data_IF_128833434409
#
_entry.id   IF_128833434409
#
_cell.length_a   1.000
_cell.length_b   1.000
_cell.length_c   1.000
_cell.angle_alpha   90.00
_cell.angle_beta   90.00
_cell.angle_gamma   90.00
#
_symmetry.space_group_name_H-M   'P 1'
#
loop_
_entity.id
_entity.type
_entity.pdbx_description
1 polymer ?
#
# COMPACT_ATOMS: atom_id res chain seq x y z
N UNK A 1 8.43 -12.98 -5.68
CA UNK A 1 7.62 -12.41 -6.53
C UNK A 1 6.35 -11.51 -6.14
N UNK A 2 6.10 -10.83 -6.93
CA UNK A 2 5.30 -9.52 -6.18
C UNK A 2 3.64 -9.55 -7.17
N UNK A 3 2.95 -9.71 -6.29
CA UNK A 3 1.63 -10.12 -6.96
C UNK A 3 0.34 -9.28 -6.63
N UNK A 4 0.21 -7.96 -7.22
CA UNK A 4 -1.39 -7.38 -6.77
C UNK A 4 -2.77 -8.06 -7.15
N UNK A 5 -2.98 -7.17 -5.33
CA UNK A 5 -4.52 -7.83 -5.70
C UNK A 5 -5.60 -7.14 -6.53
N UNK A 6 -6.39 -8.23 -7.13
CA UNK A 6 -6.72 -9.73 -6.72
C UNK A 6 -6.20 -10.84 -6.98
N UNK A 7 -5.73 -11.73 -5.77
CA UNK A 7 -4.95 -13.21 -6.39
C UNK A 7 -6.11 -13.84 -5.83
N UNK A 8 -5.62 -15.34 -6.55
CA UNK A 8 -6.22 -16.14 -6.30
C UNK A 8 -6.14 -17.08 -4.82
N UNK A 9 -6.62 -16.31 -3.88
CA UNK A 9 -6.26 -17.11 -2.59
C UNK A 9 -7.21 -16.68 -1.66
N UNK A 10 -7.38 -16.61 -0.42
CA UNK A 10 -8.30 -15.97 0.34
C UNK A 10 -8.77 -14.97 0.36
N UNK A 11 -10.17 -14.58 0.64
CA UNK A 11 -10.69 -13.09 0.54
C UNK A 11 -9.83 -12.11 1.38
N UNK A 12 -9.33 -12.94 2.37
CA UNK A 12 -9.25 -11.63 3.60
C UNK A 12 -7.44 -11.50 3.57
N UNK A 13 -6.69 -12.20 2.64
CA UNK A 13 -5.07 -11.49 2.01
C UNK A 13 -5.87 -10.66 1.29
N UNK A 14 -6.92 -10.57 -0.22
CA UNK A 14 -7.12 -9.95 -0.84
C UNK A 14 -7.77 -8.67 -0.13
N UNK A 15 -8.30 -8.52 0.87
CA UNK A 15 -9.08 -7.17 1.61
C UNK A 15 -7.95 -6.69 2.90
N UNK A 16 -6.52 -6.99 3.22
CA UNK A 16 -5.98 -6.50 3.95
C UNK A 16 -5.83 -6.03 3.47
N UNK A 17 -5.36 -4.87 2.62
CA UNK A 17 -5.19 -3.32 2.08
C UNK A 17 -6.15 -2.25 2.51
N UNK A 18 -7.36 -2.97 2.54
CA UNK A 18 -9.07 -2.46 3.21
C UNK A 18 -9.69 -2.71 4.52
N UNK A 19 -8.47 -3.73 5.49
CA UNK A 19 -9.21 -4.03 6.78
C UNK A 19 -9.37 -2.74 7.43
N UNK A 20 -10.44 -2.69 8.73
CA UNK A 20 -10.75 -1.51 9.04
C UNK A 20 -10.00 -0.52 9.89
N UNK A 21 -9.28 -1.51 10.59
CA UNK A 21 -7.90 -0.65 10.97
C UNK A 21 -6.81 0.14 10.22
N UNK A 22 -6.58 -0.69 9.16
CA UNK A 22 -5.69 0.06 8.30
C UNK A 22 -6.47 1.23 7.62
N UNK A 23 -7.58 0.76 7.37
CA UNK A 23 -8.32 2.39 7.07
C UNK A 23 -8.58 3.23 7.81
N UNK A 24 -8.99 3.00 8.79
CA UNK A 24 -9.11 4.01 9.93
C UNK A 24 -7.79 4.93 10.48
N UNK A 25 -6.56 3.92 10.09
CA UNK A 25 -5.71 4.63 10.77
C UNK A 25 -4.96 5.03 9.60
N UNK A 26 -5.31 5.14 8.13
CA UNK A 26 -5.41 6.06 7.30
C UNK A 26 -6.13 7.48 7.34
N UNK A 27 -7.19 7.00 7.52
CA UNK A 27 -7.82 8.06 7.62
C UNK A 27 -7.29 9.24 8.57
N UNK A 28 -6.99 8.79 9.49
CA UNK A 28 -6.09 9.80 10.87
C UNK A 28 -5.08 9.99 10.52
N UNK A 29 -4.17 9.36 9.62
CA UNK A 29 -2.92 9.92 9.25
C UNK A 29 -2.70 10.65 8.08
N UNK A 30 -4.06 10.66 7.50
CA UNK A 30 -4.32 11.40 6.39
C UNK A 30 -4.74 12.94 6.35
N UNK A 31 -5.74 13.02 7.80
CA UNK A 31 -6.81 13.96 7.81
C UNK A 31 -7.76 13.79 7.12
N UNK A 32 -8.11 12.48 6.01
CA UNK A 32 -9.42 12.98 5.56
C UNK A 32 -10.15 11.58 6.17
N UNK A 33 -11.62 11.55 5.88
CA UNK A 33 -12.69 10.42 5.75
C UNK A 33 -12.28 9.74 5.04
N UNK A 34 -12.42 10.24 3.80
CA UNK A 34 -12.12 8.97 2.63
C UNK A 34 -11.18 8.75 2.15
N UNK A 35 -10.60 7.36 2.17
CA UNK A 35 -9.24 6.69 1.25
C UNK A 35 -9.67 6.16 0.53
N UNK A 36 -8.54 5.69 -0.66
CA UNK A 36 -8.37 4.85 -1.56
C UNK A 36 -7.29 4.49 -1.33
N UNK A 37 -7.17 2.76 -1.83
CA UNK A 37 -5.93 2.24 -1.89
C UNK A 37 -5.78 2.42 -3.44
N UNK A 38 -4.28 2.51 -3.48
CA UNK A 38 -4.30 2.81 -4.94
C UNK A 38 -3.00 1.85 -5.05
N UNK A 39 -2.89 1.12 -4.40
CA UNK A 39 -1.83 0.00 -4.73
C UNK A 39 -1.89 -0.84 -3.32
N UNK A 40 -2.10 -2.24 -3.82
CA UNK A 40 -2.23 -3.41 -3.06
C UNK A 40 -1.43 -4.50 -3.60
N UNK A 41 -0.21 -5.00 -2.98
CA UNK A 41 0.35 -6.29 -3.23
C UNK A 41 0.93 -7.08 -2.14
N UNK A 42 1.01 -8.69 -2.51
CA UNK A 42 1.75 -9.61 -1.89
C UNK A 42 3.00 -9.97 -2.57
N UNK A 43 3.87 -10.29 -1.32
CA UNK A 43 5.37 -10.93 -1.84
C UNK A 43 5.91 -11.31 -0.91
N UNK A 44 6.63 -11.86 -1.06
CA UNK A 44 8.09 -13.00 -0.78
C UNK A 44 9.58 -13.01 -1.26
N UNK A 45 10.23 -12.91 -0.38
CA UNK A 45 11.77 -12.88 -0.87
C UNK A 45 12.46 -14.14 -1.11
N UNK A 46 12.78 -14.43 -1.75
CA UNK A 46 13.25 -15.86 -1.79
C UNK A 46 15.02 -15.89 -2.21
N UNK A 47 15.57 -16.63 -1.08
CA UNK A 47 17.05 -16.44 -1.04
C UNK A 47 17.83 -17.00 -2.30
N UNK A 48 18.48 -16.01 -2.82
CA UNK A 48 19.11 -16.71 -3.94
C UNK A 48 18.46 -16.38 -5.38
N UNK A 49 17.05 -15.92 -5.49
CA UNK A 49 16.00 -15.92 -6.65
C UNK A 49 16.19 -14.60 -7.10
N UNK A 50 16.88 -13.22 -6.36
CA UNK A 50 17.09 -12.27 -6.88
C UNK A 50 18.17 -11.14 -6.17
N UNK A 51 18.57 -10.44 -6.34
CA UNK A 51 18.61 -8.94 -5.37
C UNK A 51 17.73 -8.13 -5.01
N UNK A 52 17.10 -8.30 -3.68
CA UNK A 52 16.21 -7.71 -2.93
C UNK A 52 17.06 -6.12 -2.41
N UNK A 53 18.53 -6.07 -2.26
CA UNK A 53 19.04 -5.31 -1.68
C UNK A 53 18.15 -3.70 -2.40
N UNK A 54 17.92 -2.85 -1.54
CA UNK A 54 17.67 -1.51 -2.55
C UNK A 54 18.08 -0.49 -0.97
N UNK A 55 18.79 0.79 -2.32
CA UNK A 55 19.51 1.46 -1.27
C UNK A 55 17.89 2.34 -0.41
N UNK A 56 18.09 2.69 0.97
CA UNK A 56 17.46 3.80 1.50
C UNK A 56 16.56 5.03 0.00
N UNK A 57 15.49 4.69 -0.08
CA UNK A 57 14.65 5.48 -1.05
C UNK A 57 13.33 5.95 0.27
N UNK A 58 12.32 7.04 -0.83
CA UNK A 58 11.00 7.03 -0.72
C UNK A 58 10.37 6.65 -1.72
N UNK A 59 9.34 5.92 -1.71
CA UNK A 59 8.64 5.49 -2.93
C UNK A 59 8.11 6.29 -3.80
N UNK A 60 7.61 7.98 -3.57
CA UNK A 60 7.05 8.27 -4.12
C UNK A 60 7.22 8.54 -5.71
N UNK A 61 8.82 8.12 -5.95
CA UNK A 61 9.20 8.66 -8.00
C UNK A 61 8.57 7.72 -8.56
N UNK A 62 7.98 6.62 -8.33
CA UNK A 62 7.21 5.18 -9.21
C UNK A 62 5.40 5.99 -8.83
N UNK A 63 5.01 6.90 -7.77
CA UNK A 63 3.58 6.90 -7.59
C UNK A 63 3.71 8.24 -7.62
N UNK A 64 4.15 9.66 -7.68
CA UNK A 64 3.49 10.81 -7.83
C UNK A 64 4.64 11.24 -9.00
N UNK A 65 4.25 12.00 -9.94
CA UNK A 65 5.57 13.13 -11.09
C UNK A 65 6.00 13.99 -10.40
N UNK A 66 5.56 14.28 -8.76
CA UNK A 66 6.23 15.17 -8.30
C UNK A 66 6.78 14.97 -6.59
N UNK A 67 7.60 15.97 -6.01
CA UNK A 67 7.43 15.29 -5.01
C UNK A 67 6.33 15.41 -4.03
N UNK A 68 6.41 14.58 -2.85
CA UNK A 68 5.30 14.34 -1.88
C UNK A 68 4.73 15.57 -1.33
N UNK A 69 3.74 16.06 -1.03
CA UNK A 69 2.95 17.46 0.07
C UNK A 69 3.52 17.32 1.13
N UNK A 70 3.82 18.54 1.73
CA UNK A 70 4.00 18.17 2.89
C UNK A 70 2.83 18.29 4.02
N UNK A 71 1.69 18.77 3.18
CA UNK A 71 0.20 18.77 3.34
C UNK A 71 0.19 17.27 3.65
N UNK A 72 -0.04 16.83 4.76
CA UNK A 72 -0.70 14.93 5.25
C UNK A 72 -2.03 14.97 4.60
N UNK A 73 -2.81 15.40 3.91
CA UNK A 73 -3.84 15.13 3.61
C UNK A 73 -3.89 15.13 1.95
N UNK A 74 -2.60 15.53 1.46
CA UNK A 74 -2.69 15.94 -0.06
C UNK A 74 -1.57 14.60 -0.29
N UNK A 75 -0.78 14.10 0.74
CA UNK A 75 -0.07 12.44 0.20
C UNK A 75 -0.74 11.69 0.91
N UNK A 76 0.49 10.66 0.61
CA UNK A 76 0.44 8.78 0.68
C UNK A 76 0.45 8.15 1.54
N UNK A 77 0.49 7.27 1.84
CA UNK A 77 1.09 6.28 3.57
C UNK A 77 1.16 4.80 3.20
N UNK A 78 2.27 4.20 2.94
CA UNK A 78 2.72 2.76 2.71
C UNK A 78 2.57 1.85 4.20
N UNK A 79 2.11 0.68 4.20
CA UNK A 79 1.58 0.07 5.03
C UNK A 79 2.31 -1.57 4.72
N UNK A 80 3.27 -1.59 5.65
CA UNK A 80 3.61 -3.35 4.96
C UNK A 80 3.68 -3.94 5.90
N UNK A 81 2.67 -4.85 5.79
CA UNK A 81 2.35 -5.70 6.88
C UNK A 81 2.90 -7.12 6.61
N UNK A 82 3.55 -7.84 7.95
CA UNK A 82 4.44 -9.12 7.74
C UNK A 82 3.09 -9.82 8.47
N UNK A 83 3.09 -11.63 8.03
CA UNK A 83 2.41 -12.46 8.50
C UNK A 83 3.06 -13.81 9.22
N UNK A 84 3.92 -13.60 9.43
CA UNK A 84 4.80 -14.47 9.91
C UNK A 84 5.59 -13.60 11.15
N UNK A 85 6.77 -14.57 11.77
CA UNK A 85 7.80 -13.55 12.14
C UNK A 85 8.86 -13.47 11.59
N UNK A 86 9.12 -12.41 11.28
CA UNK A 86 10.60 -11.85 10.48
C UNK A 86 11.64 -11.07 11.61
N UNK A 87 12.55 -11.38 11.20
CA UNK A 87 13.71 -11.24 12.09
C UNK A 87 15.00 -10.91 10.85
N UNK A 88 16.23 -10.10 11.52
CA UNK A 88 16.99 -9.65 10.62
C UNK A 88 17.60 -10.33 9.23
N UNK A 89 17.61 -11.39 9.71
CA UNK A 89 18.20 -12.41 8.73
C UNK A 89 17.14 -13.21 7.53
N UNK A 90 15.85 -12.43 7.40
CA UNK A 90 15.13 -12.74 6.71
C UNK A 90 14.75 -11.32 5.82
N UNK A 91 15.56 -10.62 5.77
CA UNK A 91 15.85 -9.47 4.87
C UNK A 91 14.40 -8.34 4.82
N UNK A 92 14.50 -8.03 6.73
CA UNK A 92 13.27 -7.17 6.49
C UNK A 92 13.34 -5.66 6.03
N UNK A 93 12.65 -5.17 5.87
CA UNK A 93 12.52 -3.10 5.61
C UNK A 93 13.39 -2.28 6.81
N UNK A 94 14.29 -1.98 6.24
CA UNK A 94 14.64 -0.65 7.35
C UNK A 94 14.44 0.67 6.99
N UNK A 95 14.19 1.22 8.36
CA UNK A 95 13.51 2.96 8.01
C UNK A 95 14.35 3.80 8.61
N UNK A 96 14.24 4.96 8.16
CA UNK A 96 14.40 6.23 8.95
C UNK A 96 13.58 6.93 9.86
N UNK A 97 13.39 7.75 11.00
CA UNK A 97 12.64 8.57 11.46
C UNK A 97 12.77 10.06 10.93
N UNK A 98 12.01 10.78 10.05
CA UNK A 98 11.69 11.87 9.58
C UNK A 98 12.87 13.19 10.37
N UNK A 99 12.98 12.90 11.30
CA UNK A 99 14.02 14.07 12.10
C UNK A 99 15.97 13.09 11.53
N UNK A 100 15.81 12.01 11.72
CA UNK A 100 17.06 10.86 11.62
C UNK A 100 17.38 11.54 10.05
N UNK A 101 16.38 11.24 9.12
CA UNK A 101 16.67 12.08 7.54
C UNK A 101 17.16 12.99 7.32
N UNK A 102 16.30 13.82 8.04
CA UNK A 102 16.42 15.49 7.71
C UNK A 102 18.06 15.62 8.21
N UNK A 103 18.45 15.09 9.67
CA UNK A 103 19.85 14.95 10.14
C UNK A 103 20.70 14.46 9.06
N UNK A 104 20.35 13.59 8.06
CA UNK A 104 21.52 12.67 7.64
C UNK A 104 21.59 13.79 5.94
N UNK A 105 21.25 14.09 5.48
CA UNK A 105 20.78 14.60 4.09
C UNK A 105 19.84 15.96 4.03
N UNK A 106 19.39 16.85 3.27
CA UNK A 106 19.30 17.71 3.30
C UNK A 106 17.98 17.40 1.74
N UNK A 107 16.70 17.74 2.24
CA UNK A 107 15.33 17.28 0.60
C UNK A 107 16.23 16.99 -0.34
N UNK A 108 17.19 18.36 -0.89
CA UNK A 108 17.10 18.28 -2.63
C UNK A 108 18.58 17.38 -2.56
N UNK A 109 19.63 17.30 -1.46
CA UNK A 109 20.54 16.60 -1.71
C UNK A 109 20.09 14.59 -1.96
N UNK A 110 18.75 14.53 -1.35
CA UNK A 110 18.48 12.91 -1.08
C UNK A 110 17.94 12.74 -3.21
N UNK A 111 17.73 13.92 -3.89
CA UNK A 111 17.78 13.71 -5.60
C UNK A 111 18.95 14.07 -6.36
N UNK A 112 20.17 13.97 -5.90
CA UNK A 112 21.41 14.14 -6.39
C UNK A 112 21.63 12.97 -7.23
N UNK A 113 22.29 12.87 -8.17
CA UNK A 113 22.68 11.65 -8.73
C UNK A 113 24.39 11.16 -8.68
N UNK A 114 24.69 12.34 -8.26
CA UNK A 114 26.81 12.07 -7.76
C UNK A 114 26.36 10.85 -6.91
N UNK A 115 27.62 9.86 -7.42
CA UNK A 115 27.24 8.37 -6.62
C UNK A 115 28.54 8.85 -4.89
N UNK A 116 29.40 9.63 -4.95
CA UNK A 116 29.68 10.21 -3.83
C UNK A 116 28.83 10.60 -3.02
N UNK A 117 28.39 11.94 -2.83
CA UNK A 117 27.32 11.99 -2.46
C UNK A 117 26.36 11.36 -1.99
N UNK A 118 25.67 10.27 -2.90
CA UNK A 118 24.85 9.21 -2.84
C UNK A 118 25.11 8.19 -1.30
N UNK A 119 26.64 8.05 -1.57
CA UNK A 119 26.91 6.81 -0.53
C UNK A 119 27.34 7.33 0.48
N UNK A 120 27.59 8.86 0.83
CA UNK A 120 27.70 9.50 2.12
C UNK A 120 26.05 9.31 2.92
N UNK A 121 25.13 9.90 1.73
CA UNK A 121 23.73 10.00 2.62
C UNK A 121 22.99 8.61 3.28
N UNK A 122 23.97 7.70 1.82
CA UNK A 122 23.54 6.49 2.27
C UNK A 122 23.76 5.58 3.72
N UNK A 123 25.38 5.94 3.85
CA UNK A 123 25.98 5.51 5.28
C UNK A 123 25.63 6.92 6.50
N UNK A 124 25.12 7.46 6.22
CA UNK A 124 24.24 8.65 7.24
C UNK A 124 23.48 8.21 7.49
N UNK A 125 22.04 7.50 6.60
CA UNK A 125 20.88 6.59 7.01
C UNK A 125 21.15 5.35 7.21
N UNK A 126 21.77 4.76 7.28
CA UNK A 126 22.22 3.29 7.66
C UNK A 126 22.48 3.20 8.67
N UNK A 127 23.35 4.39 9.74
CA UNK A 127 23.98 4.68 10.51
C UNK A 127 22.67 5.00 11.98
N UNK A 128 21.53 5.63 11.34
CA UNK A 128 20.04 5.74 11.94
C UNK A 128 19.16 5.19 11.71
N UNK A 129 19.08 3.91 10.71
CA UNK A 129 18.14 2.87 10.31
C UNK A 129 17.75 2.10 11.78
N UNK A 130 16.66 1.77 11.38
CA UNK A 130 15.68 0.87 12.21
C UNK A 130 15.12 -0.40 11.23
N UNK A 131 15.56 -1.82 11.98
CA UNK A 131 14.67 -2.84 11.28
C UNK A 131 13.44 -2.80 11.52
N UNK A 132 12.58 -3.22 10.63
CA UNK A 132 11.24 -3.20 10.43
C UNK A 132 11.14 -5.01 10.98
N UNK A 133 11.99 -5.68 11.65
CA UNK A 133 12.25 -6.93 11.91
C UNK A 133 11.00 -7.20 13.35
N UNK A 134 10.21 -8.06 13.30
CA UNK A 134 9.49 -8.32 14.55
C UNK A 134 8.27 -9.25 14.48
N UNK A 135 7.39 -9.56 15.02
CA UNK A 135 6.39 -10.53 15.17
C UNK A 135 5.25 -10.36 13.87
N UNK A 136 4.26 -11.00 13.49
CA UNK A 136 3.22 -10.61 12.70
C UNK A 136 2.80 -9.15 13.16
N UNK A 137 2.74 -8.19 12.35
CA UNK A 137 2.33 -6.85 12.64
C UNK A 137 2.11 -6.27 11.19
N UNK A 138 1.49 -4.76 11.30
CA UNK A 138 1.31 -4.00 10.52
C UNK A 138 2.87 -2.55 10.78
N UNK A 139 3.26 -2.68 9.93
CA UNK A 139 4.28 -1.74 10.00
C UNK A 139 4.08 -0.55 9.21
N UNK A 140 4.47 0.75 9.52
CA UNK A 140 3.97 1.96 8.74
C UNK A 140 5.07 2.82 8.49
N UNK A 141 4.63 3.35 6.91
CA UNK A 141 5.64 4.37 6.31
C UNK A 141 5.09 5.56 5.55
N UNK A 142 5.06 6.57 6.34
CA UNK A 142 4.23 7.69 5.10
C UNK A 142 5.12 7.85 4.15
N UNK A 143 5.26 7.99 3.02
CA UNK A 143 5.93 8.56 1.52
C UNK A 143 6.91 9.34 1.17
N UNK A 144 6.85 10.13 3.13
CA UNK A 144 8.50 10.80 3.39
C UNK A 144 9.13 10.35 4.16
N UNK A 145 9.35 9.49 4.26
CA UNK A 145 10.33 8.63 5.21
C UNK A 145 10.93 7.73 4.32
N UNK A 146 12.52 7.57 4.76
CA UNK A 146 13.19 7.13 3.86
C UNK A 146 13.36 5.15 4.32
N UNK A 147 13.18 4.44 3.44
CA UNK A 147 13.05 2.59 3.11
C UNK A 147 14.13 2.14 2.53
N UNK A 148 14.87 1.03 3.23
CA UNK A 148 15.70 0.19 2.21
C UNK A 148 14.99 -0.95 2.66
N UNK A 149 15.33 -2.04 1.65
CA UNK A 149 15.41 -3.40 1.70
C UNK A 149 16.40 -4.25 1.59
N UNK A 150 16.50 -5.12 2.53
CA UNK A 150 17.64 -5.83 2.52
C UNK A 150 17.40 -7.39 1.95
N UNK A 151 18.80 -7.41 1.57
CA UNK A 151 18.98 -9.69 1.36
C UNK A 151 18.31 -10.20 2.48
N UNK A 152 17.82 -11.59 2.16
CA UNK A 152 17.35 -12.21 2.78
C UNK A 152 18.98 -12.95 2.79
N UNK A 153 19.59 -13.32 4.32
CA UNK A 153 20.73 -14.36 4.64
C UNK A 153 20.66 -15.70 5.40
N UNK A 154 19.23 -16.02 5.15
CA UNK A 154 18.86 -17.56 5.80
C UNK A 154 17.85 -18.23 4.65
N UNK A 155 17.95 -19.98 4.34
CA UNK A 155 17.92 -20.72 3.84
C UNK A 155 16.29 -21.16 4.07
N UNK A 156 15.84 -19.82 4.94
CA UNK A 156 14.12 -20.35 5.80
C UNK A 156 13.20 -20.41 4.95
N UNK A 157 11.78 -20.44 4.98
CA UNK A 157 10.87 -20.09 4.61
C UNK A 157 10.85 -18.35 4.87
N UNK A 158 10.50 -18.16 3.54
CA UNK A 158 10.42 -16.39 3.24
C UNK A 158 9.27 -15.68 3.53
N UNK A 159 9.04 -14.99 4.73
CA UNK A 159 7.90 -14.44 5.22
C UNK A 159 7.19 -13.69 4.18
N UNK A 160 5.56 -14.29 3.82
CA UNK A 160 4.43 -13.16 3.44
C UNK A 160 4.55 -11.87 3.74
N UNK A 161 4.91 -10.77 3.06
CA UNK A 161 4.75 -9.51 3.30
C UNK A 161 3.45 -8.91 2.50
N UNK A 162 2.67 -8.00 2.55
CA UNK A 162 1.90 -6.85 1.61
C UNK A 162 2.18 -5.53 2.16
N UNK A 163 2.19 -4.95 0.73
CA UNK A 163 2.34 -3.45 0.61
C UNK A 163 0.97 -2.85 0.32
N UNK A 164 0.21 -2.13 1.07
CA UNK A 164 -1.02 -1.60 0.98
C UNK A 164 -0.57 0.25 1.09
N UNK A 165 -0.97 0.65 -0.13
CA UNK A 165 -0.82 2.27 -0.26
C UNK A 165 -2.15 2.64 0.26
N UNK A 166 -1.97 3.87 0.51
CA UNK A 166 -4.20 4.46 0.90
C UNK A 166 -3.04 6.24 0.50
N UNK A 167 -4.33 6.57 0.11
CA UNK A 167 -4.04 7.95 -0.15
C UNK A 167 -5.41 8.76 -0.09
N UNK A 168 -5.60 10.03 0.24
CA UNK A 168 -7.24 10.50 0.23
C UNK A 168 -7.81 10.67 -1.00
N UNK A 169 -9.06 10.43 -1.15
CA UNK A 169 -9.81 10.17 -2.21
C UNK A 169 -9.85 11.62 -2.94
N UNK A 170 -9.93 11.21 -3.85
CA UNK A 170 -9.73 12.76 -5.55
C UNK A 170 -8.10 13.20 -5.79
N UNK A 171 -7.36 12.91 -4.60
CA UNK A 171 -5.98 13.09 -5.09
C UNK A 171 -5.33 12.10 -6.29
N UNK A 172 -5.92 12.31 -7.75
CA UNK A 172 -5.46 12.19 -8.86
C UNK A 172 -4.11 11.56 -9.12
N UNK A 173 -2.97 12.98 -8.82
CA UNK A 173 -1.93 13.12 -8.62
C UNK A 173 -0.91 11.72 -8.16
N UNK A 174 -1.62 11.06 -7.36
CA UNK A 174 -0.85 9.65 -6.41
C UNK A 174 -1.99 8.12 -7.35
N UNK A 175 -0.92 7.70 -7.81
CA UNK A 175 -1.02 6.26 -8.34
C UNK A 175 -0.59 5.63 -8.48
N UNK A 176 -0.88 4.35 -8.70
CA UNK A 176 -0.47 2.92 -9.16
C UNK A 176 -0.69 2.03 -9.76
N UNK A 177 -1.79 1.50 -9.30
CA UNK A 177 -2.45 -0.05 -10.06
C UNK A 177 -3.64 0.81 -10.42
N UNK A 178 -4.07 0.79 -12.02
CA UNK A 178 -5.12 0.87 -12.53
C UNK A 178 -6.04 -0.29 -11.79
N UNK A 179 -6.63 -0.17 -11.17
CA UNK A 179 -7.77 -1.33 -10.92
C UNK A 179 -8.78 -2.16 -12.04
N UNK A 180 -9.30 -1.33 -12.93
CA UNK A 180 -9.99 -1.62 -13.80
C UNK A 180 -8.79 -2.18 -15.14
N UNK A 181 -7.81 -2.11 -14.99
CA UNK A 181 -6.69 -3.04 -16.43
C UNK A 181 -6.58 -3.86 -15.48
N UNK A 182 -6.65 -4.68 -14.00
CA UNK A 182 -7.11 -5.82 -13.45
C UNK A 182 -8.33 -6.81 -13.59
N UNK A 183 -8.91 -6.24 -14.56
CA UNK A 183 -10.22 -6.94 -14.87
C UNK A 183 -10.85 -8.72 -14.75
N UNK A 184 -9.03 -9.12 -15.49
CA UNK A 184 -9.23 -10.44 -15.54
C UNK A 184 -9.09 -11.77 -14.10
N UNK A 185 -8.41 -10.50 -13.22
CA UNK A 185 -8.14 -10.92 -11.89
C UNK A 185 -9.41 -11.07 -11.13
N UNK A 186 -8.91 -11.91 -10.28
CA UNK A 186 -10.40 -12.48 -9.46
C UNK A 186 -10.98 -11.71 -8.04
N UNK A 187 -11.67 -10.53 -8.95
CA UNK A 187 -12.23 -9.83 -8.75
C UNK A 187 -13.60 -9.82 -7.66
N UNK A 188 -14.38 -11.53 -7.65
CA UNK A 188 -14.85 -11.95 -6.73
C UNK A 188 -14.18 -12.35 -4.92
N UNK A 189 -13.27 -12.22 -5.34
CA UNK A 189 -12.54 -12.58 -4.03
C UNK A 189 -12.67 -11.23 -3.17
N UNK A 190 -13.01 -9.54 -3.85
CA UNK A 190 -13.20 -8.82 -2.94
C UNK A 190 -15.27 -8.56 -2.94
N UNK A 191 -15.37 -8.35 -4.11
CA UNK A 191 -16.61 -8.10 -4.84
C UNK A 191 -17.55 -9.05 -3.49
N UNK A 192 -17.49 -10.43 -3.31
CA UNK A 192 -18.24 -10.98 -3.03
C UNK A 192 -18.21 -11.11 -1.28
N UNK A 193 -17.29 -10.32 -0.61
CA UNK A 193 -16.76 -10.19 1.09
C UNK A 193 -16.24 -8.99 0.66
N UNK A 194 -16.20 -7.77 0.62
CA UNK A 194 -15.96 -6.42 1.10
C UNK A 194 -17.34 -6.19 1.29
N UNK A 195 -16.84 -4.75 2.53
CA UNK A 195 -18.64 -4.26 2.52
C UNK A 195 -18.13 -2.97 1.58
N UNK A 196 -19.35 -1.99 1.46
CA UNK A 196 -19.44 -1.19 1.14
C UNK A 196 -18.25 0.12 0.81
N UNK A 197 -18.18 0.53 2.27
CA UNK A 197 -16.70 1.33 2.70
C UNK A 197 -14.92 1.02 2.18
N UNK A 198 -15.36 -0.62 2.10
CA UNK A 198 -13.86 -1.11 1.30
C UNK A 198 -14.10 -1.09 -0.46
N UNK A 199 -15.15 -1.59 -0.33
CA UNK A 199 -15.40 -1.37 -2.08
C UNK A 199 -15.17 -0.05 -2.42
N UNK A 200 -15.53 1.14 -1.84
CA UNK A 200 -15.27 2.28 -1.88
C UNK A 200 -13.81 3.06 -2.02
N UNK A 201 -12.71 2.00 -1.03
CA UNK A 201 -11.56 2.22 -1.01
C UNK A 201 -10.90 2.23 -2.49
N UNK A 202 -11.34 1.00 -3.37
CA UNK A 202 -10.79 0.44 -4.08
C UNK A 202 -11.71 1.43 -5.55
N UNK A 203 -12.52 2.62 -4.93
CA UNK A 203 -12.94 3.41 -6.31
C UNK A 203 -14.20 2.94 -6.66
N UNK A 204 -14.75 1.73 -6.22
CA UNK A 204 -16.18 1.75 -6.59
C UNK A 204 -17.49 2.72 -5.53
N UNK A 205 -18.20 3.29 -6.27
CA UNK A 205 -18.64 4.83 -5.65
C UNK A 205 -19.97 3.89 -4.53
N UNK A 206 -20.33 4.50 -3.58
CA UNK A 206 -20.67 4.17 -2.33
C UNK A 206 -22.15 4.24 -2.87
N UNK A 207 -23.02 3.68 -1.86
CA UNK A 207 -24.36 3.82 -1.35
C UNK A 207 -25.13 4.63 -1.51
N UNK A 208 -25.93 5.09 -2.65
CA UNK A 208 -26.13 6.46 -2.94
C UNK A 208 -26.08 7.81 -3.54
N UNK A 209 -24.60 7.21 -4.11
CA UNK A 209 -24.23 7.74 -5.15
C UNK A 209 -25.04 7.68 -6.43
N UNK A 210 -24.98 8.63 -7.03
CA UNK A 210 -25.76 9.17 -8.31
C UNK A 210 -25.68 8.13 -9.62
N UNK A 211 -23.94 7.09 -9.56
CA UNK A 211 -23.59 6.50 -10.02
C UNK A 211 -24.97 5.25 -9.91
N UNK A 212 -25.35 4.85 -9.08
CA UNK A 212 -25.69 4.02 -8.99
C UNK A 212 -27.89 3.92 -9.47
N UNK A 213 -28.24 3.51 -10.66
CA UNK A 213 -29.26 3.16 -11.04
C UNK A 213 -30.17 1.74 -10.70
N UNK A 214 -31.17 1.47 -11.18
CA UNK A 214 -31.34 0.10 -11.05
C UNK A 214 -31.10 -0.48 -12.42
N UNK A 215 -30.50 -0.26 -13.24
CA UNK A 215 -30.09 -1.02 -14.58
C UNK A 215 -28.21 -1.36 -13.98
N UNK A 216 -27.83 -0.23 -13.73
CA UNK A 216 -26.26 -0.09 -12.91
C UNK A 216 -25.62 -1.05 -11.88
N UNK A 217 -26.84 -1.11 -11.21
CA UNK A 217 -27.01 -2.06 -9.92
C UNK A 217 -27.24 -3.55 -11.08
N UNK A 218 -28.15 -3.85 -11.58
CA UNK A 218 -28.20 -5.34 -12.21
C UNK A 218 -27.30 -5.27 -12.67
N UNK A 219 -26.49 -4.95 -13.54
CA UNK A 219 -25.33 -4.92 -14.46
C UNK A 219 -24.29 -5.18 -13.69
N UNK A 220 -23.74 -4.78 -12.35
CA UNK A 220 -22.99 -5.05 -11.81
C UNK A 220 -23.36 -6.46 -10.75
N UNK A 221 -24.09 -6.72 -10.03
CA UNK A 221 -24.87 -7.91 -9.88
C UNK A 221 -24.53 -9.29 -10.84
N UNK A 222 -25.17 -8.78 -12.01
CA UNK A 222 -24.63 -10.03 -13.41
C UNK A 222 -22.90 -10.30 -13.27
N UNK A 223 -22.33 -9.22 -13.33
CA UNK A 223 -20.97 -9.33 -13.54
C UNK A 223 -20.02 -9.94 -12.03
N UNK A 224 -20.68 -9.68 -10.75
CA UNK A 224 -20.25 -10.34 -9.42
C UNK A 224 -21.72 -11.10 -9.20
N UNK A 225 -21.83 -12.20 -9.21
CA UNK A 225 -23.10 -12.62 -8.27
C UNK A 225 -23.23 -12.69 -7.24
N UNK A 226 -22.03 -13.32 -6.58
CA UNK A 226 -21.78 -12.99 -5.15
C UNK A 226 -21.77 -11.91 -4.73
N UNK A 227 -21.83 -10.61 -5.33
CA UNK A 227 -21.80 -9.29 -4.80
C UNK A 227 -23.15 -9.04 -3.46
N UNK A 228 -23.02 -8.16 -2.34
CA UNK A 228 -24.00 -7.97 -1.68
C UNK A 228 -24.31 -6.51 -1.96
N UNK A 229 -25.64 -6.25 -2.46
CA UNK A 229 -25.72 -4.94 -2.92
C UNK A 229 -26.95 -4.42 -2.21
N UNK A 230 -27.23 -5.30 -1.57
CA UNK A 230 -28.66 -4.76 -0.32
C UNK A 230 -28.75 -3.08 0.00
N UNK A 231 -27.50 -2.65 0.34
CA UNK A 231 -27.29 -1.57 1.07
C UNK A 231 -27.76 -0.42 -0.15
N UNK A 232 -27.18 -0.72 -1.39
CA UNK A 232 -27.22 -0.41 -2.78
C UNK A 232 -28.52 0.09 -3.28
N UNK A 233 -29.01 -1.35 -3.08
CA UNK A 233 -30.66 -1.20 -3.65
C UNK A 233 -31.30 -0.17 -2.61
N UNK A 234 -31.08 -0.31 -1.08
CA UNK A 234 -32.38 0.61 -0.17
C UNK A 234 -31.88 1.73 -0.59
N UNK A 235 -30.36 2.42 -0.94
CA UNK A 235 -29.99 3.53 -1.18
C UNK A 235 -30.34 4.35 -2.35
N UNK A 236 -31.47 3.65 -3.43
CA UNK A 236 -32.10 4.44 -4.30
C UNK A 236 -33.53 4.45 -4.65
N UNK A 237 -33.43 3.69 -3.36
CA UNK A 237 -35.34 3.25 -3.26
C UNK A 237 -35.51 4.63 -1.94
N UNK A 238 -34.53 5.32 -0.98
CA UNK A 238 -34.71 6.67 -0.33
C UNK A 238 -34.84 7.70 -0.70
#
# INVERSE_FOLDING_TARGET
>A
MIQPVPIDCSPALNLIGVHPAIVAFAKAALKTDKVHVYQCQAWAKFTGEADYDQPFHCDFVNHTLTAPSEDSHLNSITILCYFSDVTDAHGPAHFVTRPDAQAAAAPEETLSQDPDVQARIQAGLLARSRSSAGRPAASFLHDRRLSSGDQPDSAGRPPLCADDLLQGRGNEAIAFTPWAHTHMKPWRNIFDNATPEQLACFGVPEPGDPFWTEVTLQRTQARYPGWNSAAYRAAITA
#
